data_IF_642146438959
#
_entry.id   IF_642146438959
#
_cell.length_a   1.000
_cell.length_b   1.000
_cell.length_c   1.000
_cell.angle_alpha   90.00
_cell.angle_beta   90.00
_cell.angle_gamma   90.00
#
_symmetry.space_group_name_H-M   'P 1'
#
loop_
_entity.id
_entity.type
_entity.pdbx_description
1 polymer ?
#
# COMPACT_ATOMS: atom_id res chain seq x y z
N UNK A 1 2.60 -45.04 13.96
CA UNK A 1 2.47 -44.17 13.25
C UNK A 1 1.57 -43.92 11.96
N UNK A 2 0.33 -44.24 11.73
CA UNK A 2 -0.51 -44.88 10.30
C UNK A 2 0.00 -44.52 9.21
N UNK A 3 0.56 -44.76 7.96
CA UNK A 3 1.21 -43.70 6.87
C UNK A 3 0.34 -43.12 6.23
N UNK A 4 -1.51 -43.58 6.48
CA UNK A 4 -2.12 -42.69 6.22
C UNK A 4 -2.57 -41.50 6.58
N UNK A 5 -2.08 -40.97 7.67
CA UNK A 5 -2.45 -40.13 8.57
C UNK A 5 -1.00 -38.72 8.34
N UNK A 6 0.03 -39.62 7.64
CA UNK A 6 1.09 -38.90 7.37
C UNK A 6 1.05 -38.34 5.48
N UNK A 7 0.12 -38.95 4.87
CA UNK A 7 -0.22 -38.77 3.76
C UNK A 7 -1.34 -37.09 3.80
N UNK A 8 -2.22 -37.27 4.57
CA UNK A 8 -3.31 -36.53 4.51
C UNK A 8 -2.71 -35.35 5.19
N UNK A 9 -1.76 -35.22 6.41
CA UNK A 9 -1.10 -34.17 6.76
C UNK A 9 -0.16 -33.64 5.34
N UNK A 10 0.44 -34.06 4.45
CA UNK A 10 1.30 -33.91 3.60
C UNK A 10 0.17 -33.17 2.20
N UNK A 11 -0.83 -33.64 2.04
CA UNK A 11 -1.78 -33.25 0.97
C UNK A 11 -2.89 -31.78 1.56
N UNK A 12 -2.37 -31.41 2.50
CA UNK A 12 -3.08 -30.18 3.30
C UNK A 12 -2.04 -29.26 2.92
N UNK A 13 -0.56 -29.14 2.65
CA UNK A 13 0.40 -29.00 2.14
C UNK A 13 0.38 -28.04 0.93
N UNK A 14 -0.54 -28.80 -0.01
CA UNK A 14 0.07 -28.73 -1.06
C UNK A 14 -0.92 -27.78 -2.33
N UNK A 15 -2.12 -27.05 -1.42
CA UNK A 15 -2.86 -26.03 -2.45
C UNK A 15 -1.87 -24.57 -2.13
N UNK A 16 -1.17 -24.40 -1.78
CA UNK A 16 -0.35 -23.06 -2.38
C UNK A 16 -0.12 -22.71 -3.60
N UNK A 17 -1.63 -22.33 -4.51
CA UNK A 17 -1.96 -22.02 -5.38
C UNK A 17 -1.46 -20.72 -5.56
N UNK A 18 0.27 -20.60 -6.05
CA UNK A 18 0.21 -19.59 -6.57
C UNK A 18 -0.18 -18.38 -7.65
N UNK A 19 -1.21 -17.86 -7.38
CA UNK A 19 -1.97 -16.91 -8.40
C UNK A 19 -0.20 -16.47 -9.25
N UNK A 20 0.33 -16.30 -10.68
CA UNK A 20 0.82 -16.06 -11.23
C UNK A 20 0.30 -14.30 -11.33
N UNK A 21 0.42 -13.89 -10.46
CA UNK A 21 0.70 -12.56 -9.91
C UNK A 21 1.67 -12.05 -11.57
N UNK A 22 1.09 -11.52 -12.84
CA UNK A 22 1.74 -10.84 -13.87
C UNK A 22 2.74 -10.00 -13.17
N UNK A 23 4.35 -9.72 -13.34
CA UNK A 23 5.06 -9.20 -12.75
C UNK A 23 5.06 -8.58 -13.99
N UNK A 24 5.32 -7.32 -13.95
CA UNK A 24 5.75 -6.16 -15.10
C UNK A 24 6.80 -5.86 -14.78
N UNK A 25 8.27 -6.02 -15.43
CA UNK A 25 9.16 -5.06 -15.33
C UNK A 25 8.81 -3.95 -15.91
N UNK A 26 9.30 -2.95 -14.94
CA UNK A 26 9.51 -1.21 -15.33
C UNK A 26 10.87 -0.94 -15.12
N UNK A 27 11.62 -0.09 -16.00
CA UNK A 27 12.61 1.12 -15.67
C UNK A 27 12.60 1.66 -14.19
N UNK A 28 13.25 1.59 -13.56
CA UNK A 28 14.01 1.93 -11.84
C UNK A 28 15.15 2.03 -11.80
N UNK A 29 15.32 2.36 -10.31
CA UNK A 29 16.20 2.12 -9.58
C UNK A 29 16.28 2.05 -8.28
N UNK A 30 16.81 1.45 -7.27
CA UNK A 30 16.80 1.36 -5.90
C UNK A 30 18.19 1.97 -5.26
N UNK A 31 17.89 2.99 -3.83
CA UNK A 31 18.98 2.77 -2.84
C UNK A 31 19.04 2.15 -2.02
N UNK A 32 20.21 1.51 -1.80
CA UNK A 32 20.29 0.02 -0.72
C UNK A 32 20.22 0.86 0.75
N UNK A 33 20.73 0.41 2.07
CA UNK A 33 20.39 0.82 2.84
C UNK A 33 21.91 1.09 3.32
N UNK A 34 22.98 1.13 2.52
CA UNK A 34 24.40 1.91 2.64
C UNK A 34 24.43 2.93 2.13
N UNK A 35 23.18 3.42 1.44
CA UNK A 35 23.22 4.53 0.24
C UNK A 35 23.68 4.00 -1.38
N UNK A 36 24.23 2.87 -1.22
CA UNK A 36 24.33 2.03 -2.46
C UNK A 36 23.33 2.63 -3.82
N UNK A 37 23.09 3.16 -4.61
CA UNK A 37 22.25 3.24 -5.52
C UNK A 37 22.31 2.35 -7.09
N UNK A 38 21.29 1.37 -6.96
CA UNK A 38 21.19 0.57 -8.38
C UNK A 38 20.80 0.72 -9.53
N UNK A 39 20.61 0.44 -9.99
CA UNK A 39 20.15 0.82 -11.43
C UNK A 39 19.53 -0.11 -12.49
N UNK A 40 18.33 -0.41 -12.99
CA UNK A 40 18.11 -1.44 -13.69
C UNK A 40 16.70 -1.79 -13.76
N UNK A 41 16.03 -2.55 -14.27
CA UNK A 41 14.33 -3.37 -13.96
C UNK A 41 13.63 -3.66 -12.74
N UNK A 42 12.98 -3.12 -12.49
CA UNK A 42 12.04 -3.43 -11.29
C UNK A 42 10.35 -3.95 -11.39
N UNK A 43 10.79 -5.18 -11.31
CA UNK A 43 9.42 -6.05 -11.07
C UNK A 43 8.47 -5.38 -10.21
N UNK A 44 7.24 -5.05 -10.41
CA UNK A 44 5.97 -4.50 -10.06
C UNK A 44 4.82 -5.31 -9.95
N UNK A 45 3.83 -5.91 -8.65
CA UNK A 45 3.16 -6.52 -8.35
C UNK A 45 1.61 -5.11 -8.90
N UNK A 46 1.09 -5.62 -9.77
CA UNK A 46 -0.43 -4.56 -9.76
C UNK A 46 -1.37 -5.04 -9.54
N UNK A 47 -1.74 -6.50 -9.63
CA UNK A 47 -2.47 -7.44 -8.88
C UNK A 47 -2.51 -8.00 -6.95
N UNK A 48 -1.24 -7.76 -6.96
CA UNK A 48 -0.88 -7.93 -5.45
C UNK A 48 0.12 -7.07 -4.51
N UNK A 49 -0.40 -5.90 -4.79
CA UNK A 49 0.73 -4.40 -4.30
C UNK A 49 1.35 -4.52 -3.16
N UNK A 50 0.84 -5.27 -2.21
CA UNK A 50 1.60 -5.90 -1.02
C UNK A 50 2.69 -6.64 -1.00
N UNK A 51 3.22 -7.15 -2.01
CA UNK A 51 4.35 -7.82 -2.66
C UNK A 51 5.54 -6.34 -2.47
N UNK A 52 5.60 -5.61 -3.80
CA UNK A 52 6.14 -4.53 -3.57
C UNK A 52 6.67 -3.79 -2.49
N UNK A 53 5.49 -3.89 -0.94
CA UNK A 53 6.04 -3.59 -0.01
C UNK A 53 7.18 -4.12 0.64
N UNK A 54 7.10 -5.19 0.63
CA UNK A 54 7.54 -6.61 1.34
C UNK A 54 9.34 -6.23 0.91
N UNK A 55 9.52 -6.53 -0.81
CA UNK A 55 10.31 -6.86 -1.69
C UNK A 55 10.46 -6.17 -2.61
N UNK A 56 11.40 -5.80 -3.41
CA UNK A 56 11.50 -6.19 -5.02
C UNK A 56 12.25 -7.12 -5.69
N UNK A 57 11.79 -7.39 -7.12
CA UNK A 57 12.57 -8.16 -7.90
C UNK A 57 13.04 -7.36 -9.02
N UNK A 58 14.40 -7.26 -8.98
CA UNK A 58 15.36 -6.59 -9.45
C UNK A 58 16.06 -7.12 -10.96
N UNK A 59 16.37 -6.72 -11.79
CA UNK A 59 17.26 -6.92 -12.90
C UNK A 59 17.96 -5.96 -12.62
N UNK A 60 19.76 -5.79 -12.73
CA UNK A 60 20.94 -5.17 -12.83
C UNK A 60 20.67 -4.48 -14.39
N UNK A 61 20.97 -3.60 -14.71
CA UNK A 61 21.19 -3.07 -15.90
C UNK A 61 22.51 -3.43 -16.81
N UNK A 62 23.57 -3.48 -16.04
CA UNK A 62 24.61 -4.19 -16.65
C UNK A 62 24.80 -5.85 -17.02
N UNK A 63 23.78 -6.47 -15.83
CA UNK A 63 23.54 -7.83 -16.50
C UNK A 63 22.52 -7.66 -17.63
N UNK A 64 21.57 -7.25 -17.51
CA UNK A 64 20.79 -6.59 -18.46
C UNK A 64 21.49 -6.79 -20.05
N UNK A 65 22.38 -5.85 -19.99
CA UNK A 65 23.25 -5.26 -21.15
C UNK A 65 23.84 -6.42 -21.81
N UNK A 66 24.55 -7.45 -20.86
CA UNK A 66 25.14 -8.40 -21.06
C UNK A 66 24.45 -9.91 -21.56
N UNK A 67 23.02 -10.19 -20.95
CA UNK A 67 22.07 -10.94 -21.08
C UNK A 67 20.96 -10.46 -21.27
N UNK A 68 19.89 -10.31 -21.83
CA UNK A 68 19.14 -10.04 -21.74
C UNK A 68 17.99 -11.38 -20.82
N UNK A 69 18.20 -11.92 -20.74
CA UNK A 69 17.50 -13.33 -20.05
C UNK A 69 18.03 -13.18 -18.37
N UNK A 70 18.86 -12.28 -17.85
CA UNK A 70 19.37 -12.36 -16.66
C UNK A 70 18.38 -12.66 -15.34
N UNK A 71 18.47 -13.29 -14.83
CA UNK A 71 17.65 -13.34 -13.69
C UNK A 71 17.78 -12.13 -12.65
N UNK A 72 16.33 -12.21 -11.84
CA UNK A 72 15.66 -11.23 -11.23
C UNK A 72 16.37 -11.71 -9.80
N UNK A 73 17.41 -10.38 -9.21
CA UNK A 73 17.32 -10.32 -7.63
C UNK A 73 16.62 -9.88 -6.79
N UNK A 74 16.62 -10.41 -5.69
CA UNK A 74 15.03 -10.20 -4.41
C UNK A 74 15.83 -9.22 -3.65
N UNK A 75 15.60 -8.31 -3.43
CA UNK A 75 15.92 -7.49 -2.23
C UNK A 75 14.46 -7.23 -1.23
N UNK A 76 15.12 -7.59 0.18
CA UNK A 76 13.80 -6.83 0.94
C UNK A 76 13.84 -5.65 1.20
N UNK A 77 12.88 -5.34 2.37
CA UNK A 77 12.68 -4.10 2.91
C UNK A 77 13.55 -3.92 3.90
N UNK A 78 14.47 -4.41 4.53
CA UNK A 78 15.46 -3.80 5.48
C UNK A 78 16.53 -3.97 4.45
N UNK A 79 17.05 -4.62 3.09
CA UNK A 79 17.92 -3.89 2.40
C UNK A 79 17.82 -2.64 1.54
N UNK A 80 16.66 -1.91 1.75
CA UNK A 80 16.29 -0.82 1.02
C UNK A 80 16.22 0.34 1.72
N UNK A 81 16.70 1.24 1.49
CA UNK A 81 16.32 2.80 1.91
C UNK A 81 15.14 3.25 0.97
N UNK A 82 14.97 3.33 -0.13
CA UNK A 82 13.85 4.24 -1.56
C UNK A 82 13.91 3.23 -2.79
N UNK A 83 13.14 3.31 -3.49
CA UNK A 83 13.19 2.54 -5.05
C UNK A 83 12.27 3.62 -5.49
N UNK A 84 12.48 3.56 -6.96
CA UNK A 84 11.27 4.35 -7.98
C UNK A 84 11.34 3.47 -9.41
N UNK A 85 9.91 2.93 -9.38
CA UNK A 85 9.94 2.30 -10.71
C UNK A 85 8.65 2.65 -11.04
N UNK A 86 9.47 3.08 -13.19
CA UNK A 86 8.28 4.09 -13.36
C UNK A 86 9.09 5.68 -12.75
N UNK A 87 7.17 6.44 -12.97
CA UNK A 87 7.24 7.06 -12.27
C UNK A 87 7.03 6.98 -10.58
N UNK A 88 6.63 6.15 -9.51
CA UNK A 88 6.33 5.75 -8.71
C UNK A 88 7.44 5.86 -7.79
N UNK A 89 8.05 6.35 -6.60
CA UNK A 89 8.55 6.42 -5.84
C UNK A 89 8.16 5.67 -4.60
N UNK A 90 8.78 5.02 -4.03
CA UNK A 90 8.39 4.09 -2.73
C UNK A 90 9.70 4.47 -1.65
N UNK A 91 9.05 5.15 -0.53
CA UNK A 91 9.74 4.93 1.02
C UNK A 91 9.74 3.75 1.39
N UNK A 92 10.67 3.61 2.81
CA UNK A 92 10.78 2.79 3.91
C UNK A 92 9.75 3.84 4.53
N UNK A 93 8.76 3.43 5.32
CA UNK A 93 7.81 3.54 6.90
C UNK A 93 7.50 2.62 7.13
N UNK A 94 7.28 3.33 8.41
CA UNK A 94 7.26 2.23 10.18
C UNK A 94 5.89 2.06 10.19
N UNK A 95 5.22 1.25 9.87
CA UNK A 95 3.62 1.21 10.50
C UNK A 95 3.62 -0.17 10.84
N UNK A 96 2.12 0.14 11.83
CA UNK A 96 1.69 -0.99 12.53
C UNK A 96 0.45 -1.11 12.06
N UNK A 97 -0.24 -2.16 11.22
CA UNK A 97 -1.69 -2.16 10.95
C UNK A 97 -2.22 -3.45 12.21
N UNK A 98 -2.48 -2.34 13.77
CA UNK A 98 -3.49 -2.96 14.91
C UNK A 98 -4.72 -3.88 14.39
N UNK A 99 -5.26 -3.81 12.95
CA UNK A 99 -6.33 -4.42 12.87
C UNK A 99 -6.28 -5.73 12.05
N UNK A 100 -5.18 -6.05 11.42
CA UNK A 100 -4.41 -7.13 10.53
C UNK A 100 -3.27 -7.57 10.91
N UNK A 101 -3.23 -7.77 12.31
CA UNK A 101 -1.71 -8.34 12.89
C UNK A 101 -1.07 -9.01 12.08
N UNK A 102 -0.19 -9.60 11.67
CA UNK A 102 0.31 -10.62 10.88
C UNK A 102 1.34 -11.28 11.68
N UNK A 103 1.34 -12.47 11.80
CA UNK A 103 2.66 -13.40 12.57
C UNK A 103 4.10 -12.33 11.62
N UNK A 104 3.84 -12.83 10.62
CA UNK A 104 5.16 -12.33 9.63
C UNK A 104 5.67 -11.25 9.87
N UNK A 105 4.65 -9.89 10.26
CA UNK A 105 5.16 -8.46 10.16
C UNK A 105 5.64 -8.47 12.09
N UNK A 106 6.13 -9.25 12.74
CA UNK A 106 6.53 -9.38 14.03
C UNK A 106 8.38 -9.33 14.30
N UNK A 107 8.72 -9.20 12.59
CA UNK A 107 10.34 -9.36 12.54
C UNK A 107 10.66 -7.71 12.18
N UNK A 108 9.74 -7.31 11.14
CA UNK A 108 10.04 -5.55 10.90
C UNK A 108 8.81 -5.07 10.40
N UNK A 109 8.17 -4.38 11.27
CA UNK A 109 6.90 -3.56 10.70
C UNK A 109 7.35 -1.86 9.44
N UNK A 110 8.54 -2.27 9.02
CA UNK A 110 8.54 -1.59 7.57
C UNK A 110 8.33 -1.69 6.56
N UNK A 111 8.24 -1.01 6.02
CA UNK A 111 7.15 -1.33 4.26
C UNK A 111 7.73 -0.01 3.54
N UNK A 112 8.11 -0.80 2.04
CA UNK A 112 7.99 0.21 0.92
C UNK A 112 6.86 0.95 0.27
N UNK A 113 6.58 2.13 0.65
CA UNK A 113 4.94 2.46 0.68
C UNK A 113 5.23 3.83 -0.88
N UNK A 114 4.52 3.83 -1.89
CA UNK A 114 4.56 4.58 -2.72
C UNK A 114 3.79 5.56 -2.10
N UNK A 115 4.27 6.67 -2.30
CA UNK A 115 4.84 7.75 -1.85
C UNK A 115 3.68 8.87 -2.85
N UNK A 116 3.01 9.56 -2.23
CA UNK A 116 1.50 10.42 -2.98
C UNK A 116 1.87 11.36 -3.10
N UNK A 117 2.46 11.97 -1.42
CA UNK A 117 2.72 13.47 -1.79
C UNK A 117 4.44 13.54 -0.66
N UNK A 118 4.63 14.67 -0.74
CA UNK A 118 6.09 14.85 -0.03
C UNK A 118 6.74 16.66 0.53
N UNK A 119 6.96 16.48 1.55
CA UNK A 119 7.01 18.09 2.06
C UNK A 119 6.98 18.09 4.02
N UNK A 120 6.70 19.11 3.91
CA UNK A 120 5.94 19.29 5.32
C UNK A 120 4.75 18.15 5.88
N UNK A 121 3.88 17.58 5.10
CA UNK A 121 3.01 16.71 5.14
C UNK A 121 3.64 15.60 4.16
N UNK A 122 3.57 14.24 4.30
CA UNK A 122 4.05 12.98 3.63
C UNK A 122 2.81 12.22 3.87
N UNK A 123 2.43 11.73 2.23
CA UNK A 123 1.63 11.07 2.45
C UNK A 123 1.80 9.65 1.26
N UNK A 124 1.78 8.61 1.81
CA UNK A 124 1.89 7.04 1.45
C UNK A 124 0.84 6.19 1.48
N UNK A 125 0.83 5.30 0.09
CA UNK A 125 -0.46 4.54 0.18
C UNK A 125 -0.13 2.78 1.04
N UNK A 126 -0.98 2.34 1.46
CA UNK A 126 -0.77 1.12 2.23
C UNK A 126 -1.84 -0.09 1.86
N UNK A 127 -1.16 -1.00 1.58
CA UNK A 127 -2.51 -2.24 1.20
C UNK A 127 -1.85 -3.39 2.65
N UNK A 128 -2.96 -3.60 2.96
CA UNK A 128 -3.02 -4.82 3.81
C UNK A 128 -2.80 -5.84 3.19
N UNK A 129 -2.13 -7.31 3.92
CA UNK A 129 -1.47 -8.11 3.83
C UNK A 129 -2.51 -9.16 3.55
N UNK A 130 -2.60 -10.14 2.66
CA UNK A 130 -3.24 -11.38 2.92
C UNK A 130 -3.41 -12.90 4.18
N UNK A 131 -4.41 -12.90 4.49
CA UNK A 131 -3.57 -13.35 6.21
C UNK A 131 -3.13 -14.76 5.91
N UNK A 132 -2.15 -14.83 6.63
CA UNK A 132 -1.19 -15.92 7.06
C UNK A 132 -1.59 -17.09 7.18
N UNK A 133 -3.09 -17.38 7.81
CA UNK A 133 -3.10 -18.65 7.83
C UNK A 133 -4.69 -18.22 7.38
N UNK A 134 -5.38 -19.34 6.17
CA UNK A 134 -7.12 -19.10 5.90
C UNK A 134 -7.38 -20.38 5.56
N UNK A 135 -7.92 -21.03 6.28
CA UNK A 135 -9.18 -22.14 5.83
C UNK A 135 -9.92 -22.21 4.90
N UNK A 136 -10.48 -22.57 4.17
CA UNK A 136 -11.51 -22.42 3.43
C UNK A 136 -12.36 -24.37 3.03
N UNK A 137 -13.32 -24.13 3.34
CA UNK A 137 -13.89 -25.42 2.80
C UNK A 137 -15.27 -25.65 1.55
N UNK A 138 -15.04 -25.87 0.61
CA UNK A 138 -15.92 -25.93 -0.38
C UNK A 138 -15.03 -26.45 -1.46
N UNK A 139 -16.07 -26.08 -2.57
CA UNK A 139 -15.11 -26.66 -3.67
C UNK A 139 -14.17 -25.88 -4.32
N UNK A 140 -13.86 -26.01 -5.69
CA UNK A 140 -12.62 -25.50 -6.23
C UNK A 140 -13.33 -24.57 -6.65
N UNK A 141 -14.20 -24.08 -7.57
CA UNK A 141 -14.75 -23.47 -7.48
C UNK A 141 -14.83 -21.88 -6.90
N UNK A 142 -15.65 -22.36 -5.88
CA UNK A 142 -16.31 -21.59 -4.22
C UNK A 142 -14.57 -21.21 -4.11
N UNK A 143 -13.66 -21.89 -3.64
CA UNK A 143 -12.30 -21.58 -3.43
C UNK A 143 -11.91 -19.95 -4.33
N UNK A 144 -11.97 -20.44 -5.65
CA UNK A 144 -11.61 -19.42 -6.57
C UNK A 144 -12.35 -17.92 -6.41
N UNK A 145 -13.50 -18.19 -6.32
CA UNK A 145 -14.14 -16.50 -6.10
C UNK A 145 -14.16 -16.26 -4.94
N UNK A 146 -14.18 -17.17 -3.90
CA UNK A 146 -13.65 -16.76 -2.28
C UNK A 146 -11.76 -16.11 -2.20
N UNK A 147 -10.91 -16.50 -2.86
CA UNK A 147 -9.67 -16.38 -2.89
C UNK A 147 -9.68 -14.54 -3.91
N UNK A 148 -10.69 -14.58 -5.16
CA UNK A 148 -10.69 -12.80 -5.69
C UNK A 148 -11.37 -12.35 -4.92
N UNK A 149 -12.77 -12.63 -3.92
CA UNK A 149 -13.27 -11.81 -2.90
C UNK A 149 -12.50 -11.14 -1.82
N UNK A 150 -11.07 -11.90 -1.44
CA UNK A 150 -10.15 -11.15 -0.66
C UNK A 150 -9.39 -10.79 -0.95
N UNK A 151 -8.95 -11.24 -2.40
CA UNK A 151 -7.92 -9.95 -2.94
C UNK A 151 -8.41 -8.38 -3.05
N UNK A 152 -9.84 -8.53 -3.90
CA UNK A 152 -10.36 -7.14 -3.73
C UNK A 152 -10.89 -6.80 -2.31
N UNK A 153 -10.90 -7.10 -1.44
CA UNK A 153 -10.77 -6.54 -0.29
C UNK A 153 -9.79 -5.82 0.03
N UNK A 154 -8.96 -6.52 -0.09
CA UNK A 154 -7.11 -5.86 0.11
C UNK A 154 -7.14 -4.89 -0.68
N UNK A 155 -7.66 -5.08 -2.38
CA UNK A 155 -7.52 -4.01 -3.47
C UNK A 155 -7.86 -3.05 -2.81
N UNK A 156 -9.21 -2.91 -2.34
CA UNK A 156 -10.04 -1.86 -1.92
C UNK A 156 -9.78 -1.58 -0.74
N UNK A 157 -9.45 -2.37 0.17
CA UNK A 157 -8.99 -1.90 1.79
C UNK A 157 -7.99 -0.81 1.95
N UNK A 158 -6.84 -0.83 1.28
CA UNK A 158 -6.02 0.42 0.90
C UNK A 158 -6.11 1.62 2.19
N UNK A 159 -5.29 2.20 2.54
CA UNK A 159 -5.21 3.21 3.53
C UNK A 159 -4.38 4.17 3.05
N UNK A 160 -4.31 5.76 3.15
CA UNK A 160 -3.38 6.42 3.29
C UNK A 160 -2.96 7.11 4.74
N UNK A 161 -1.23 6.52 4.42
CA UNK A 161 -0.68 6.97 5.74
C UNK A 161 0.05 8.45 5.39
N UNK A 162 -0.43 9.24 6.31
CA UNK A 162 -0.04 10.35 6.73
C UNK A 162 1.05 11.01 7.91
N UNK A 163 1.98 11.31 7.74
CA UNK A 163 2.54 12.01 8.38
C UNK A 163 2.94 13.91 8.38
N UNK A 164 3.01 14.55 9.30
CA UNK A 164 2.95 15.74 9.63
C UNK A 164 4.24 16.17 10.12
N UNK A 165 5.28 17.17 9.60
CA UNK A 165 6.71 18.21 10.24
C UNK A 165 7.46 16.53 10.57
N UNK A 166 7.47 16.60 12.04
CA UNK A 166 8.24 15.94 12.85
C UNK A 166 7.44 14.80 13.14
N UNK A 167 6.20 14.82 13.16
CA UNK A 167 5.55 14.03 13.77
C UNK A 167 6.13 12.59 13.52
N UNK A 168 6.06 11.51 14.48
CA UNK A 168 6.90 10.45 14.45
C UNK A 168 5.34 9.00 13.88
N UNK A 169 4.33 10.01 14.26
CA UNK A 169 3.07 9.17 14.03
C UNK A 169 2.36 9.13 13.04
N UNK A 170 2.41 7.99 12.31
CA UNK A 170 1.45 7.77 11.15
C UNK A 170 0.45 7.51 11.54
N UNK A 171 -0.59 8.25 10.90
CA UNK A 171 -2.37 7.99 10.79
C UNK A 171 -2.86 8.06 9.44
N UNK A 172 -3.90 7.11 9.93
CA UNK A 172 -4.79 6.95 8.47
C UNK A 172 -5.58 8.25 8.08
N UNK A 173 -5.53 8.65 7.21
CA UNK A 173 -6.00 9.83 6.61
C UNK A 173 -7.68 9.63 6.38
N UNK A 174 -8.14 8.39 6.04
CA UNK A 174 -9.65 8.01 6.56
C UNK A 174 -9.99 8.41 7.27
N UNK A 175 -9.61 8.02 8.75
CA UNK A 175 -10.00 7.93 10.08
C UNK A 175 -9.48 9.31 10.54
N UNK A 176 -8.31 10.07 10.18
CA UNK A 176 -7.89 11.43 10.63
C UNK A 176 -8.78 12.85 10.33
N UNK A 177 -8.41 13.37 11.23
CA UNK A 177 -9.76 14.51 10.91
C UNK A 177 -8.48 15.78 10.26
N UNK A 178 -8.16 15.77 8.85
CA UNK A 178 -7.76 16.23 8.27
C UNK A 178 -7.94 18.13 8.01
N UNK A 179 -9.05 18.10 8.70
CA UNK A 179 -8.96 19.80 8.69
C UNK A 179 -8.32 20.18 9.78
N UNK A 180 -7.84 19.85 10.95
CA UNK A 180 -6.92 20.08 11.74
C UNK A 180 -5.73 19.79 11.25
N UNK A 181 -5.11 18.93 10.58
CA UNK A 181 -3.76 19.38 9.54
C UNK A 181 -3.42 20.47 8.59
N UNK A 182 -4.70 20.84 8.29
CA UNK A 182 -4.86 21.85 7.07
C UNK A 182 -4.99 23.20 8.08
N UNK A 183 -5.17 23.47 9.67
CA UNK A 183 -5.42 24.48 10.27
C UNK A 183 -4.61 25.74 10.07
N UNK A 184 -3.36 25.70 9.82
CA UNK A 184 -2.20 26.48 9.28
C UNK A 184 -2.37 27.13 8.19
N UNK A 185 -3.00 26.43 7.34
CA UNK A 185 -3.19 27.17 5.97
C UNK A 185 -4.78 27.19 5.53
N UNK A 186 -4.81 28.41 5.70
CA UNK A 186 -6.95 28.43 5.81
C UNK A 186 -7.34 28.67 4.12
N UNK A 187 -6.48 28.73 3.07
CA UNK A 187 -7.16 28.69 1.69
C UNK A 187 -7.23 27.06 1.47
N UNK A 188 -6.18 26.27 1.82
CA UNK A 188 -6.24 25.16 2.16
C UNK A 188 -7.76 24.28 3.02
N UNK A 189 -7.35 24.57 3.96
CA UNK A 189 -8.51 24.53 4.77
C UNK A 189 -10.35 24.51 4.47
N UNK A 190 -10.13 26.15 3.71
CA UNK A 190 -11.39 26.34 2.82
C UNK A 190 -12.01 25.42 1.99
N UNK A 191 -11.15 25.42 0.88
CA UNK A 191 -10.99 24.73 -0.23
C UNK A 191 -11.06 22.92 0.43
N UNK A 192 -10.20 22.24 1.33
CA UNK A 192 -10.92 21.20 1.62
C UNK A 192 -12.10 21.02 2.36
N UNK A 193 -12.70 22.01 3.04
CA UNK A 193 -14.32 22.00 3.75
C UNK A 193 -15.51 22.45 3.08
N UNK A 194 -14.84 22.64 1.43
CA UNK A 194 -16.04 22.96 0.54
C UNK A 194 -16.12 21.31 -0.17
N UNK A 195 -14.92 20.48 -0.20
CA UNK A 195 -15.23 19.90 -1.75
C UNK A 195 -14.08 20.47 -2.36
N UNK A 196 -13.80 21.29 -2.71
CA UNK A 196 -12.70 21.46 -3.70
C UNK A 196 -11.82 20.85 -4.42
N UNK A 197 -11.75 19.44 -3.80
CA UNK A 197 -10.42 18.47 -4.42
C UNK A 197 -11.18 17.24 -4.90
N UNK A 198 -12.38 17.07 -4.94
CA UNK A 198 -13.56 16.24 -5.28
C UNK A 198 -13.60 15.45 -3.94
N UNK A 199 -13.31 15.69 -2.85
CA UNK A 199 -13.71 15.18 -1.52
C UNK A 199 -15.07 15.49 -1.32
N UNK A 200 -15.74 14.77 -0.51
CA UNK A 200 -17.26 15.32 0.06
C UNK A 200 -17.00 16.50 0.81
N UNK A 201 -18.11 17.34 0.78
CA UNK A 201 -18.09 18.50 1.69
C UNK A 201 -17.99 18.53 3.35
N UNK A 202 -17.18 19.09 3.86
CA UNK A 202 -17.77 18.59 5.38
C UNK A 202 -18.71 19.63 6.28
N UNK A 203 -20.00 19.14 6.21
CA UNK A 203 -20.85 20.00 6.49
C UNK A 203 -21.31 19.96 8.10
N UNK A 204 -20.74 20.45 8.97
CA UNK A 204 -21.00 20.63 10.86
C UNK A 204 -21.94 19.69 11.72
N UNK A 205 -23.21 20.17 10.46
CA UNK A 205 -24.72 19.66 10.94
C UNK A 205 -24.68 17.79 9.89
N UNK A 206 -23.90 17.54 9.67
CA UNK A 206 -24.87 16.12 8.88
C UNK A 206 -26.07 15.57 9.71
N UNK A 207 -27.32 15.94 8.99
CA UNK A 207 -28.26 14.95 10.01
C UNK A 207 -27.62 13.17 9.70
N UNK A 208 -28.61 12.29 10.88
CA UNK A 208 -28.25 10.70 11.40
C UNK A 208 -28.09 9.94 9.68
N UNK A 209 -29.66 10.39 8.74
CA UNK A 209 -29.35 9.99 7.46
C UNK A 209 -28.19 10.18 6.48
N UNK A 210 -27.49 11.06 6.21
CA UNK A 210 -26.77 11.35 6.03
C UNK A 210 -25.47 10.99 5.99
N UNK A 211 -25.11 10.88 7.85
CA UNK A 211 -24.25 9.75 7.90
C UNK A 211 -24.24 8.84 7.90
N UNK A 212 -25.38 7.74 7.29
CA UNK A 212 -25.46 6.60 7.60
C UNK A 212 -25.33 6.57 5.78
N UNK A 213 -25.81 7.13 4.72
CA UNK A 213 -25.59 7.65 3.35
C UNK A 213 -23.69 7.77 3.08
N UNK A 214 -23.27 8.56 4.18
CA UNK A 214 -21.52 8.53 3.67
C UNK A 214 -20.94 7.35 4.22
N UNK A 215 -21.32 6.65 5.29
CA UNK A 215 -20.74 5.23 5.78
C UNK A 215 -20.92 4.25 4.77
N UNK A 216 -21.91 3.79 3.79
CA UNK A 216 -22.38 3.37 2.94
C UNK A 216 -21.48 3.51 1.91
N UNK A 217 -21.15 4.83 1.67
CA UNK A 217 -20.36 5.52 0.43
C UNK A 217 -18.92 5.33 0.67
N UNK A 218 -18.49 5.07 2.39
CA UNK A 218 -17.08 5.11 2.34
C UNK A 218 -16.09 4.10 1.44
N UNK A 219 -16.64 2.60 1.43
CA UNK A 219 -16.12 1.87 0.24
C UNK A 219 -16.26 2.12 -1.26
N UNK A 220 -17.59 2.48 -1.52
CA UNK A 220 -17.59 2.78 -3.31
C UNK A 220 -16.56 4.15 -3.50
N UNK A 221 -16.47 5.02 -2.88
CA UNK A 221 -15.72 6.68 -3.10
C UNK A 221 -14.23 6.61 -2.76
N UNK A 222 -14.01 5.45 -2.37
CA UNK A 222 -12.61 5.52 -1.50
C UNK A 222 -11.24 5.77 -2.46
N UNK A 223 -11.11 5.36 -3.67
CA UNK A 223 -10.27 5.54 -4.77
C UNK A 223 -10.25 7.58 -4.93
N UNK A 224 -11.89 7.75 -5.12
CA UNK A 224 -12.01 9.46 -5.17
C UNK A 224 -11.59 9.99 -3.95
N UNK A 225 -11.73 9.45 -2.69
CA UNK A 225 -11.42 10.56 -1.50
C UNK A 225 -9.71 10.19 -0.80
N UNK A 226 -9.16 9.31 -1.49
CA UNK A 226 -7.87 9.10 -2.04
C UNK A 226 -7.02 10.13 -2.68
N UNK A 227 -7.90 10.40 -3.76
CA UNK A 227 -7.06 11.10 -4.51
C UNK A 227 -7.64 12.84 -4.19
N UNK A 228 -8.24 12.52 -3.25
CA UNK A 228 -8.74 14.19 -2.85
C UNK A 228 -7.90 14.93 -2.24
N UNK A 229 -7.44 13.78 -1.18
CA UNK A 229 -6.71 13.33 0.25
C UNK A 229 -5.10 13.77 -0.51
N UNK A 230 -4.58 13.30 -1.31
CA UNK A 230 -3.27 13.44 -2.22
C UNK A 230 -3.38 14.88 -2.83
N UNK A 231 -4.57 15.31 -3.81
CA UNK A 231 -4.00 16.80 -4.15
C UNK A 231 -4.57 17.98 -2.93
N UNK A 232 -5.08 17.45 -1.93
CA UNK A 232 -5.25 18.66 -0.88
C UNK A 232 -3.71 18.33 -0.08
N UNK A 233 -3.15 17.36 0.55
CA UNK A 233 -1.77 17.56 0.79
C UNK A 233 -0.51 18.10 -0.38
N UNK A 234 -0.36 17.76 -1.40
CA UNK A 234 0.11 18.90 -2.37
C UNK A 234 -0.31 20.18 -2.67
N UNK A 235 -1.07 20.48 -2.25
CA UNK A 235 -1.58 21.98 -2.27
C UNK A 235 -1.41 22.37 -1.03
N UNK A 236 -1.28 21.63 0.12
CA UNK A 236 -0.69 21.92 1.22
C UNK A 236 0.88 22.52 1.16
N UNK A 237 1.30 21.60 0.88
CA UNK A 237 3.10 21.46 0.59
C UNK A 237 3.38 22.33 -0.24
N UNK A 238 2.87 22.65 -1.50
CA UNK A 238 3.51 23.66 -2.53
C UNK A 238 2.93 25.16 -1.90
N UNK A 239 2.56 25.33 -0.68
CA UNK A 239 2.03 26.90 0.31
C UNK A 239 2.78 26.97 0.93
N UNK A 240 3.11 26.14 1.64
CA UNK A 240 4.62 25.76 2.98
C UNK A 240 6.02 25.37 2.62
N UNK A 241 6.37 25.69 1.25
CA UNK A 241 7.61 25.35 1.28
C UNK A 241 8.82 26.30 2.07
N UNK A 242 9.62 26.10 2.83
CA UNK A 242 10.39 26.65 3.41
C UNK A 242 11.82 26.33 2.51
#
# INVERSE_FOLDING_TARGET
MNKKFLLLVANLCLFATLANAQITFLKGHAVLKDGTKINGQIGKFESEPWFNQRYILFKDSAELAANPKAKSKKYKVDELETYQVGETIYDKIHFVNTEKLQLKSLGTNDHMLPRLAKGRMNAHQFYSYPDDVSAFWGTEEEYKEWKKGKQDELLTGYKILITKDQDTKVKDAFDADLLKYFEDTPEVFQKYQAGGYGNEPIVKKKGLAAKMVALAKKAAFKPQEAEAIALAINDYNAKNVK
#
